data_IF_048268390574
#
_entry.id   IF_048268390574
#
_cell.length_a   1.000
_cell.length_b   1.000
_cell.length_c   1.000
_cell.angle_alpha   90.00
_cell.angle_beta   90.00
_cell.angle_gamma   90.00
#
_symmetry.space_group_name_H-M   'P 1'
#
loop_
_entity.id
_entity.type
_entity.pdbx_description
1 polymer ?
#
# COMPACT_ATOMS: atom_id res chain seq x y z
N UNK A 1 6.34 14.02 -2.79
CA UNK A 1 7.66 13.40 -2.49
C UNK A 1 7.50 12.18 -1.88
N UNK A 2 8.32 11.30 -1.92
CA UNK A 2 8.05 9.38 -1.50
C UNK A 2 9.28 9.13 -0.68
N UNK A 3 9.14 8.34 0.54
CA UNK A 3 10.11 8.03 0.88
C UNK A 3 9.93 6.02 1.34
N UNK A 4 10.53 5.17 0.87
CA UNK A 4 10.04 3.35 1.11
C UNK A 4 11.35 3.35 1.95
N UNK A 5 10.92 2.16 2.98
CA UNK A 5 11.69 1.49 3.50
C UNK A 5 11.19 0.21 3.71
N UNK A 6 11.84 -0.70 4.04
CA UNK A 6 11.42 -2.20 4.44
C UNK A 6 11.68 -3.09 6.05
N UNK A 7 10.83 -3.96 5.88
CA UNK A 7 11.27 -4.33 6.88
C UNK A 7 11.39 -6.01 6.47
N UNK A 8 12.52 -6.85 6.47
CA UNK A 8 12.31 -7.82 5.60
C UNK A 8 12.08 -8.62 6.58
N UNK A 9 12.04 -8.95 7.86
CA UNK A 9 11.55 -10.04 8.32
C UNK A 9 10.35 -10.27 8.34
N UNK A 10 9.17 -9.27 8.19
CA UNK A 10 7.77 -9.36 7.44
C UNK A 10 7.26 -9.36 6.40
N UNK A 11 8.55 -9.31 5.14
CA UNK A 11 8.26 -9.27 4.23
C UNK A 11 7.46 -7.78 3.93
N UNK A 12 7.55 -6.51 4.80
CA UNK A 12 6.86 -5.17 4.38
C UNK A 12 7.60 -4.42 4.26
N UNK A 13 7.08 -3.48 2.99
CA UNK A 13 7.45 -2.46 2.44
C UNK A 13 6.36 -1.40 2.74
N UNK A 14 7.39 -0.25 3.27
CA UNK A 14 6.51 1.09 4.08
C UNK A 14 6.98 1.79 3.37
N UNK A 15 5.95 3.05 2.39
CA UNK A 15 6.07 4.23 2.14
C UNK A 15 5.74 4.97 2.61
N UNK A 16 6.35 6.96 2.75
CA UNK A 16 5.78 7.57 3.19
C UNK A 16 5.58 8.40 2.08
N UNK A 17 4.12 8.90 1.12
CA UNK A 17 4.19 9.86 0.03
C UNK A 17 3.56 11.48 0.58
N UNK A 18 3.87 12.39 0.19
CA UNK A 18 3.77 13.57 0.59
C UNK A 18 2.95 14.14 -0.88
N UNK A 19 2.66 15.29 -0.52
CA UNK A 19 2.36 16.37 -1.34
C UNK A 19 1.99 16.56 -2.37
N UNK A 20 1.77 17.10 -3.89
CA UNK A 20 1.48 17.08 -4.91
C UNK A 20 2.21 15.62 -5.81
N UNK A 21 2.12 14.94 -6.46
CA UNK A 21 2.93 14.06 -7.54
C UNK A 21 2.61 15.08 -8.91
N UNK A 22 3.59 14.90 -9.62
CA UNK A 22 3.86 14.58 -11.02
C UNK A 22 3.65 12.99 -11.60
N UNK A 23 2.94 13.01 -13.30
CA UNK A 23 3.41 11.33 -13.47
C UNK A 23 4.86 10.73 -13.29
N UNK A 24 6.00 11.96 -13.50
CA UNK A 24 6.90 11.05 -13.57
C UNK A 24 7.46 10.60 -11.89
N UNK A 25 7.52 11.26 -11.18
CA UNK A 25 7.09 10.96 -9.60
C UNK A 25 6.57 9.61 -9.50
N UNK A 26 5.43 9.75 -9.78
CA UNK A 26 4.43 8.43 -9.96
C UNK A 26 5.21 7.62 -10.39
N UNK A 27 6.05 7.67 -11.69
CA UNK A 27 6.90 6.14 -12.29
C UNK A 27 8.09 6.20 -11.62
N UNK A 28 9.02 6.85 -10.81
CA UNK A 28 10.20 7.02 -10.28
C UNK A 28 9.87 5.88 -9.05
N UNK A 29 8.59 5.86 -8.31
CA UNK A 29 8.17 5.77 -6.91
C UNK A 29 7.95 4.43 -7.67
N UNK A 30 7.20 3.81 -8.69
CA UNK A 30 6.65 2.70 -9.34
C UNK A 30 7.87 1.77 -9.35
N UNK A 31 8.76 2.20 -9.99
CA UNK A 31 10.44 1.81 -10.45
C UNK A 31 11.28 1.59 -8.75
N UNK A 32 11.11 2.04 -8.08
CA UNK A 32 11.83 1.89 -6.83
C UNK A 32 11.12 0.88 -5.96
N UNK A 33 9.99 1.05 -6.04
CA UNK A 33 8.74 0.20 -5.38
C UNK A 33 8.92 -1.62 -5.80
N UNK A 34 9.22 -1.37 -7.11
CA UNK A 34 9.06 -2.55 -7.66
C UNK A 34 10.63 -3.30 -7.35
N UNK A 35 11.88 -2.59 -7.47
CA UNK A 35 13.08 -2.89 -6.99
C UNK A 35 13.22 -3.68 -6.06
N UNK A 36 12.16 -2.51 -4.62
CA UNK A 36 12.12 -2.85 -3.38
C UNK A 36 11.57 -4.38 -3.08
N UNK A 37 10.30 -4.60 -3.92
CA UNK A 37 9.74 -5.98 -3.88
C UNK A 37 10.88 -7.14 -4.15
N UNK A 38 12.02 -7.45 -5.31
CA UNK A 38 12.87 -7.84 -5.95
C UNK A 38 13.77 -8.09 -5.12
N UNK A 39 13.94 -7.18 -4.25
CA UNK A 39 15.08 -7.44 -2.91
C UNK A 39 14.98 -8.34 -1.73
N UNK A 40 13.20 -8.27 -1.86
CA UNK A 40 13.06 -9.27 -0.25
C UNK A 40 12.94 -10.98 -1.07
N UNK A 41 13.34 -11.30 0.01
CA UNK A 41 13.29 -13.25 -0.37
C UNK A 41 12.24 -13.65 0.00
N UNK A 42 11.43 -13.11 -0.87
CA UNK A 42 10.20 -14.27 -0.37
C UNK A 42 9.68 -14.62 -1.48
N UNK A 43 8.32 -15.31 -1.55
CA UNK A 43 7.93 -16.19 -2.42
C UNK A 43 6.98 -15.02 -3.37
N UNK A 44 6.81 -14.90 -4.80
CA UNK A 44 6.00 -13.73 -5.33
C UNK A 44 4.59 -13.70 -4.80
N UNK A 45 3.94 -12.41 -4.24
CA UNK A 45 2.72 -12.27 -3.89
C UNK A 45 2.55 -12.31 -2.10
N UNK A 46 3.66 -12.62 -1.58
CA UNK A 46 3.70 -13.19 -0.24
C UNK A 46 4.70 -11.43 0.51
N UNK A 47 4.60 -10.72 -0.43
CA UNK A 47 5.30 -9.33 0.62
C UNK A 47 3.60 -8.45 0.79
N UNK A 48 3.36 -7.49 2.08
CA UNK A 48 2.71 -6.52 2.22
C UNK A 48 3.41 -5.42 2.03
N UNK A 49 2.43 -4.15 1.48
CA UNK A 49 2.81 -2.90 1.76
C UNK A 49 1.77 -1.66 2.52
N UNK A 50 2.85 -1.42 3.15
CA UNK A 50 2.22 0.40 3.68
C UNK A 50 2.20 1.35 3.29
N UNK A 51 1.12 1.97 3.07
CA UNK A 51 1.29 3.62 2.20
C UNK A 51 0.84 4.65 3.65
N UNK A 52 1.56 5.48 4.15
CA UNK A 52 1.07 6.43 4.82
C UNK A 52 1.38 8.18 4.11
N UNK A 53 -0.13 8.18 3.14
CA UNK A 53 -0.71 9.10 2.47
C UNK A 53 -1.11 10.12 3.11
N UNK A 54 -0.93 10.25 4.67
CA UNK A 54 -1.71 11.33 5.52
C UNK A 54 -1.04 12.62 5.27
N UNK A 55 -0.37 13.12 4.61
CA UNK A 55 0.61 14.06 4.01
C UNK A 55 0.38 14.53 2.56
N UNK A 56 -0.33 13.36 1.64
CA UNK A 56 -0.89 14.55 0.76
C UNK A 56 -2.09 14.68 0.39
N UNK A 57 -2.03 15.67 -0.24
CA UNK A 57 -2.92 16.39 -0.73
C UNK A 57 -3.91 15.79 -2.25
N UNK A 58 -4.93 16.75 -2.72
CA UNK A 58 -5.73 16.11 -3.99
C UNK A 58 -4.83 15.95 -5.16
N UNK A 59 -4.96 14.92 -5.49
CA UNK A 59 -4.20 14.81 -7.00
C UNK A 59 -4.95 14.90 -8.22
N UNK A 60 -3.70 15.32 -8.97
CA UNK A 60 -4.36 15.92 -10.60
C UNK A 60 -4.84 14.00 -11.30
N UNK A 61 -5.97 14.55 -12.15
CA UNK A 61 -6.58 13.46 -12.61
C UNK A 61 -5.41 12.21 -13.58
N UNK A 62 -4.64 13.40 -13.97
CA UNK A 62 -3.35 12.44 -15.09
C UNK A 62 -2.41 11.22 -13.55
N UNK A 63 -2.42 12.05 -12.39
CA UNK A 63 -1.50 11.83 -11.39
C UNK A 63 -2.44 10.57 -10.30
N UNK A 64 -3.93 10.59 -10.54
CA UNK A 64 -4.57 9.34 -9.91
C UNK A 64 -4.75 8.10 -11.16
N UNK A 65 -4.81 8.41 -12.36
CA UNK A 65 -4.45 7.55 -13.21
C UNK A 65 -3.43 6.84 -13.56
N UNK A 66 -2.20 7.01 -13.21
CA UNK A 66 -0.70 7.20 -13.27
C UNK A 66 -0.37 6.07 -11.89
N UNK A 67 -1.21 6.49 -11.03
CA UNK A 67 -0.95 5.34 -9.58
C UNK A 67 -1.87 4.31 -9.51
N UNK A 68 -3.16 4.22 -10.44
CA UNK A 68 -4.10 3.31 -11.00
C UNK A 68 -3.51 2.25 -11.45
N UNK A 69 -2.99 2.83 -12.54
CA UNK A 69 -1.81 2.28 -13.58
C UNK A 69 -0.81 1.14 -12.64
N UNK A 70 0.23 1.90 -12.09
CA UNK A 70 1.07 1.23 -11.29
C UNK A 70 0.39 0.18 -10.36
N UNK A 71 -0.70 0.42 -9.70
CA UNK A 71 -1.41 -0.83 -9.02
C UNK A 71 -1.60 -1.96 -9.93
N UNK A 72 -2.36 -1.68 -10.82
CA UNK A 72 -2.76 -2.90 -12.13
C UNK A 72 -1.46 -3.79 -12.46
N UNK A 73 -0.56 -2.66 -12.95
CA UNK A 73 0.45 -3.25 -13.91
C UNK A 73 1.39 -3.62 -13.21
N UNK A 74 1.54 -4.08 -11.78
CA UNK A 74 2.39 -4.36 -11.07
C UNK A 74 2.73 -6.03 -11.63
N UNK A 75 4.00 -6.53 -11.97
CA UNK A 75 4.25 -7.88 -12.07
C UNK A 75 4.02 -8.86 -11.25
N UNK A 76 4.29 -8.56 -10.22
CA UNK A 76 4.12 -9.10 -8.34
C UNK A 76 2.96 -8.34 -7.69
N UNK A 77 1.94 -8.88 -7.59
CA UNK A 77 1.07 -8.25 -6.78
C UNK A 77 1.53 -8.17 -5.47
N UNK A 78 1.05 -7.55 -3.91
CA UNK A 78 1.08 -7.82 -2.50
C UNK A 78 0.05 -8.33 -2.22
N UNK A 79 -0.04 -9.05 -1.35
CA UNK A 79 -0.82 -9.83 -0.74
C UNK A 79 -1.71 -8.97 0.33
N UNK A 80 -1.28 -7.82 0.88
CA UNK A 80 -2.53 -6.59 1.43
C UNK A 80 -1.83 -5.41 0.98
N UNK A 81 -2.25 -4.60 1.13
CA UNK A 81 -2.15 -3.20 0.69
C UNK A 81 -2.95 -2.56 2.02
N UNK A 82 -1.88 -2.02 2.89
CA UNK A 82 -3.09 -0.84 3.81
C UNK A 82 -2.34 0.43 3.64
N UNK A 83 -3.31 1.59 3.30
CA UNK A 83 -3.34 3.18 3.09
C UNK A 83 -3.82 3.55 4.15
N UNK A 84 -2.57 4.99 4.84
CA UNK A 84 -3.29 6.12 5.60
C UNK A 84 -4.05 6.70 4.85
N UNK A 85 -4.98 7.36 4.79
CA UNK A 85 -5.42 8.17 3.97
C UNK A 85 -6.05 9.41 4.72
N UNK A 86 -5.99 10.76 5.20
CA UNK A 86 -7.10 11.50 5.98
C UNK A 86 -7.57 12.09 4.74
N UNK A 87 -9.09 13.06 4.96
CA UNK A 87 -9.92 13.85 4.77
C UNK A 87 -10.48 12.91 2.90
N UNK A 88 -11.80 13.21 3.14
CA UNK A 88 -12.72 12.79 2.60
C UNK A 88 -13.12 12.49 0.97
N UNK A 89 -12.33 14.03 0.28
CA UNK A 89 -12.42 13.91 -1.10
C UNK A 89 -10.67 13.21 -1.46
N UNK A 90 -9.93 12.94 -0.42
CA UNK A 90 -8.58 12.21 -0.76
C UNK A 90 -8.84 10.92 -0.61
N UNK A 91 -10.07 10.68 0.27
CA UNK A 91 -10.32 8.90 0.57
C UNK A 91 -11.09 8.45 -0.53
N UNK A 92 -11.72 8.95 -1.80
CA UNK A 92 -12.62 8.90 -2.68
C UNK A 92 -11.59 8.57 -3.94
N UNK A 93 -10.24 9.29 -3.82
CA UNK A 93 -9.41 9.45 -4.77
C UNK A 93 -8.69 7.79 -4.69
N UNK A 94 -8.40 7.89 -3.28
CA UNK A 94 -7.52 6.66 -3.13
C UNK A 94 -8.37 5.20 -3.69
N UNK A 95 -9.77 4.87 -3.25
CA UNK A 95 -10.48 4.22 -3.84
C UNK A 95 -10.35 3.89 -5.15
N UNK A 96 -10.15 4.75 -5.85
CA UNK A 96 -10.33 4.13 -7.18
C UNK A 96 -9.20 3.92 -7.68
N UNK A 97 -8.19 4.34 -6.85
CA UNK A 97 -6.18 3.44 -7.24
C UNK A 97 -6.35 1.86 -6.94
N UNK A 98 -7.11 1.47 -5.42
CA UNK A 98 -6.87 0.32 -4.87
C UNK A 98 -7.25 -0.92 -5.43
N UNK A 99 -7.06 -2.06 -5.12
CA UNK A 99 -7.92 -3.05 -5.27
C UNK A 99 -8.90 -3.80 -3.67
N UNK A 100 -9.53 -3.47 -4.08
CA UNK A 100 -10.90 -3.81 -2.52
C UNK A 100 -10.69 -5.24 -2.36
N UNK A 101 -10.10 -6.24 -2.79
CA UNK A 101 -9.97 -7.43 -2.56
C UNK A 101 -8.59 -7.44 -1.69
N UNK A 102 -7.46 -6.86 -1.78
CA UNK A 102 -6.26 -6.56 -0.90
C UNK A 102 -5.93 -5.73 -0.45
N UNK A 103 -6.82 -4.72 -0.45
CA UNK A 103 -6.53 -3.26 0.50
C UNK A 103 -8.01 -2.52 0.91
N UNK A 104 -6.76 -2.16 2.28
CA UNK A 104 -7.57 -1.77 3.39
C UNK A 104 -7.05 -0.16 3.54
N UNK A 105 -7.93 1.14 3.65
CA UNK A 105 -7.96 2.42 4.11
C UNK A 105 -8.42 2.60 5.31
N UNK A 106 -7.05 3.88 6.53
CA UNK A 106 -7.21 3.31 7.41
C UNK A 106 -7.16 4.71 7.88
N UNK A 107 -7.31 5.35 8.77
CA UNK A 107 -7.31 6.83 9.45
C UNK A 107 -5.97 7.07 10.21
N UNK A 108 -5.32 6.43 10.86
CA UNK A 108 -4.03 5.87 11.53
C UNK A 108 -2.94 5.27 10.75
N UNK A 109 -1.66 5.29 11.46
CA UNK A 109 -0.40 4.52 11.45
C UNK A 109 -0.89 3.00 11.63
N UNK A 110 -1.45 3.64 13.47
CA UNK A 110 -1.62 2.58 14.31
C UNK A 110 -2.17 1.37 13.80
N UNK A 111 -3.56 1.99 13.28
CA UNK A 111 -4.64 1.22 12.79
C UNK A 111 -4.35 0.30 11.45
N UNK A 112 -3.14 0.98 10.30
CA UNK A 112 -3.19 0.51 9.57
C UNK A 112 -2.03 -0.18 9.89
N UNK A 113 -1.02 -0.30 10.47
CA UNK A 113 0.04 -1.32 11.24
C UNK A 113 -0.67 -2.41 11.41
N UNK A 114 -1.62 -2.49 12.55
CA UNK A 114 -2.33 -3.71 13.04
C UNK A 114 -2.96 -4.61 11.93
N UNK A 115 -3.22 -4.35 11.02
CA UNK A 115 -3.89 -4.67 10.38
C UNK A 115 -2.89 -5.39 8.92
N UNK A 116 -1.60 -4.76 8.63
CA UNK A 116 -1.13 -5.14 7.67
C UNK A 116 -0.01 -6.14 8.07
N UNK A 117 0.12 -6.02 9.05
CA UNK A 117 0.98 -7.16 10.30
C UNK A 117 0.17 -8.23 11.08
N UNK A 118 -0.97 -8.38 10.46
CA UNK A 118 -2.06 -9.60 11.16
C UNK A 118 -1.54 -11.20 10.60
N UNK A 119 -1.28 -11.72 11.34
CA UNK A 119 -0.99 -13.45 10.99
C UNK A 119 -2.60 -13.86 10.21
N UNK A 120 -2.79 -14.09 8.76
CA UNK A 120 -3.99 -14.84 8.69
C UNK A 120 -4.36 -16.19 8.97
N UNK A 121 -3.08 -17.06 9.48
CA UNK A 121 -3.41 -18.46 10.29
C UNK A 121 -3.72 -18.13 11.81
N UNK A 122 -3.09 -16.81 12.39
CA UNK A 122 -3.74 -17.10 13.81
C UNK A 122 -5.67 -16.18 13.50
N UNK A 123 -5.56 -15.55 12.84
CA UNK A 123 -7.42 -14.98 12.28
C UNK A 123 -7.96 -16.37 12.20
N UNK A 124 -7.35 -17.45 11.47
CA UNK A 124 -8.28 -18.74 10.97
C UNK A 124 -8.58 -19.30 12.56
N UNK A 125 -7.72 -19.46 12.79
CA UNK A 125 -7.12 -20.16 14.63
C UNK A 125 -8.51 -19.42 15.66
N UNK A 126 -8.44 -18.48 15.82
CA UNK A 126 -9.32 -17.67 16.10
C UNK A 126 -10.56 -17.73 15.86
N UNK A 127 -10.95 -17.73 14.77
CA UNK A 127 -12.22 -17.26 14.30
C UNK A 127 -12.81 -19.61 14.47
N UNK A 128 -11.82 -19.82 14.62
CA UNK A 128 -12.25 -21.37 14.46
C UNK A 128 -12.42 -21.76 16.23
N UNK A 129 -11.93 -20.89 17.23
CA UNK A 129 -12.04 -20.98 18.41
C UNK A 129 -13.13 -20.10 18.77
N UNK A 130 -13.84 -19.18 18.21
CA UNK A 130 -15.00 -18.48 18.37
C UNK A 130 -16.53 -19.23 18.15
N UNK A 131 -15.66 -20.76 17.18
CA UNK A 131 -17.18 -21.37 16.83
C UNK A 131 -17.41 -22.38 17.71
#
# INVERSE_FOLDING_TARGET
>A
MYKISVDSDRNLIRAVISGFFTVAEVNAFAHEEQATVESLHCMPGQHRVLIDASQCVLQAQEVVAAFAHMVRASPVQARRIAVVADGTLYRMQTRRILDADRSAMFETNADAEAWITEDELATVWRSNDAA
#
